data_IF_786623523167
#
_entry.id   IF_786623523167
#
_cell.length_a   1.000
_cell.length_b   1.000
_cell.length_c   1.000
_cell.angle_alpha   90.00
_cell.angle_beta   90.00
_cell.angle_gamma   90.00
#
_symmetry.space_group_name_H-M   'P 1'
#
loop_
_entity.id
_entity.type
_entity.pdbx_description
1 polymer ?
#
# COMPACT_ATOMS: atom_id res chain seq x y z
N UNK A 1 1.96 29.21 -33.86
CA UNK A 1 1.91 27.96 -33.53
C UNK A 1 3.02 26.82 -32.94
N UNK A 2 4.38 27.39 -32.49
CA UNK A 2 5.12 26.25 -31.82
C UNK A 2 4.99 26.77 -30.63
N UNK A 3 4.38 28.51 -29.67
CA UNK A 3 4.34 27.78 -28.20
C UNK A 3 3.13 26.85 -27.70
N UNK A 4 1.64 26.95 -28.94
CA UNK A 4 1.01 25.86 -27.97
C UNK A 4 1.58 24.43 -28.54
N UNK A 5 2.49 24.44 -29.25
CA UNK A 5 3.17 22.37 -29.16
C UNK A 5 4.50 22.73 -28.11
N UNK A 6 4.91 23.64 -27.46
CA UNK A 6 5.67 23.63 -26.48
C UNK A 6 4.80 23.52 -25.27
N UNK A 7 3.92 24.00 -25.00
CA UNK A 7 2.88 23.81 -23.69
C UNK A 7 2.57 22.00 -23.79
N UNK A 8 1.88 21.86 -24.62
CA UNK A 8 1.67 20.16 -24.86
C UNK A 8 2.88 19.20 -24.52
N UNK A 9 4.23 19.86 -25.46
CA UNK A 9 4.82 18.84 -24.83
C UNK A 9 5.52 18.79 -23.40
N UNK A 10 5.23 20.00 -22.84
CA UNK A 10 5.35 20.24 -20.93
C UNK A 10 4.90 19.71 -20.41
N UNK A 11 2.90 19.82 -20.81
CA UNK A 11 2.22 18.87 -20.14
C UNK A 11 2.70 16.93 -20.25
N UNK A 12 2.92 16.80 -21.29
CA UNK A 12 3.12 15.24 -21.74
C UNK A 12 4.24 14.98 -21.21
N UNK A 13 5.46 15.51 -20.63
CA UNK A 13 6.62 15.55 -19.81
C UNK A 13 6.19 15.43 -18.45
N UNK A 14 5.68 16.48 -18.01
CA UNK A 14 4.48 16.23 -16.48
C UNK A 14 4.31 14.85 -16.17
N UNK A 15 3.02 14.74 -17.24
CA UNK A 15 2.63 13.88 -17.07
C UNK A 15 3.10 12.29 -17.13
N UNK A 16 4.42 12.21 -17.73
CA UNK A 16 4.79 10.83 -18.23
C UNK A 16 5.89 10.90 -16.58
N UNK A 17 6.09 12.30 -15.99
CA UNK A 17 6.96 11.74 -15.04
C UNK A 17 6.32 12.04 -13.46
N UNK A 18 4.97 11.89 -13.14
CA UNK A 18 4.16 12.00 -12.70
C UNK A 18 3.51 10.59 -12.49
N UNK A 19 3.49 9.41 -13.58
CA UNK A 19 3.13 8.40 -13.92
C UNK A 19 4.32 7.45 -13.35
N UNK A 20 5.72 8.42 -13.43
CA UNK A 20 6.64 6.85 -13.38
C UNK A 20 7.09 7.27 -11.75
N UNK A 21 6.33 8.50 -10.91
CA UNK A 21 6.73 8.61 -9.54
C UNK A 21 5.16 7.74 -8.85
N UNK A 22 4.29 7.34 -9.47
CA UNK A 22 3.16 6.48 -8.88
C UNK A 22 3.28 5.18 -9.43
N UNK A 23 4.06 4.45 -8.73
CA UNK A 23 4.63 2.85 -8.75
C UNK A 23 3.57 2.29 -8.99
N UNK A 24 2.91 1.74 -9.84
CA UNK A 24 1.26 0.85 -10.02
C UNK A 24 1.59 -0.23 -9.11
N UNK A 25 0.36 -0.22 -8.63
CA UNK A 25 0.10 -1.82 -7.77
C UNK A 25 0.67 -3.14 -8.31
N UNK A 26 0.99 -2.74 -9.96
CA UNK A 26 1.07 -3.95 -10.32
C UNK A 26 2.66 -3.85 -10.03
N UNK A 27 3.61 -3.34 -9.71
CA UNK A 27 4.82 -3.69 -9.59
C UNK A 27 5.22 -4.11 -8.53
N UNK A 28 4.42 -3.88 -7.54
CA UNK A 28 4.64 -4.65 -5.56
C UNK A 28 4.16 -6.42 -5.99
N UNK A 29 3.35 -6.51 -6.59
CA UNK A 29 2.30 -7.47 -7.21
C UNK A 29 3.42 -8.86 -7.93
N UNK A 30 4.06 -7.75 -9.03
CA UNK A 30 5.71 -8.39 -9.84
C UNK A 30 6.65 -8.76 -9.41
N UNK A 31 6.83 -8.13 -8.32
CA UNK A 31 8.34 -8.09 -7.27
C UNK A 31 7.72 -9.26 -6.21
N UNK A 32 6.67 -9.35 -5.76
CA UNK A 32 6.59 -10.26 -4.46
C UNK A 32 6.07 -11.70 -5.60
N UNK A 33 5.71 -11.83 -6.82
CA UNK A 33 5.61 -13.40 -7.48
C UNK A 33 6.45 -13.60 -7.89
N UNK A 34 8.05 -12.60 -8.20
CA UNK A 34 9.23 -12.89 -8.81
C UNK A 34 10.35 -13.59 -7.53
N UNK A 35 9.50 -13.04 -6.47
CA UNK A 35 10.39 -13.73 -4.92
C UNK A 35 9.86 -14.89 -4.38
N UNK A 36 8.81 -15.50 -5.44
CA UNK A 36 8.02 -16.83 -5.10
C UNK A 36 6.53 -16.98 -4.20
N UNK A 37 6.36 -15.82 -3.83
CA UNK A 37 5.31 -15.48 -2.91
C UNK A 37 4.07 -16.11 -4.30
N UNK A 38 2.68 -16.70 -3.47
CA UNK A 38 1.79 -16.94 -4.36
C UNK A 38 0.88 -16.13 -4.54
N UNK A 39 0.19 -15.95 -5.60
CA UNK A 39 -0.46 -15.03 -5.99
C UNK A 39 -1.70 -14.87 -4.31
N UNK A 40 -2.32 -16.07 -4.40
CA UNK A 40 -3.45 -16.17 -3.13
C UNK A 40 -2.94 -15.14 -1.43
N UNK A 41 -2.51 -15.11 -1.78
CA UNK A 41 -1.04 -14.37 -0.61
C UNK A 41 -0.95 -13.19 -0.40
N UNK A 42 -0.60 -12.74 -1.66
CA UNK A 42 -0.36 -11.44 -2.65
C UNK A 42 -1.64 -10.97 -2.32
N UNK A 43 -2.34 -11.37 -2.64
CA UNK A 43 -4.01 -10.65 -2.99
C UNK A 43 -4.38 -10.66 -1.27
N UNK A 44 -4.56 -11.46 -0.23
CA UNK A 44 -4.60 -11.27 0.73
C UNK A 44 -3.82 -10.18 1.89
N UNK A 45 -2.80 -9.92 1.75
CA UNK A 45 -1.67 -9.10 1.76
C UNK A 45 -2.69 -7.43 1.14
N UNK A 46 -2.26 -7.88 0.06
CA UNK A 46 -2.75 -6.25 -0.52
C UNK A 46 -4.35 -6.05 0.11
N UNK A 47 -5.37 -6.94 0.21
CA UNK A 47 -6.71 -6.50 0.66
C UNK A 47 -6.53 -5.95 2.18
N UNK A 48 -5.42 -6.52 3.03
CA UNK A 48 -5.40 -5.89 3.94
C UNK A 48 -4.79 -4.39 4.27
N UNK A 49 -4.24 -4.57 3.58
CA UNK A 49 -3.40 -2.88 3.46
C UNK A 49 -4.54 -1.87 2.96
N UNK A 50 -5.17 -2.60 2.01
CA UNK A 50 -7.03 -1.52 1.48
C UNK A 50 -7.78 -1.71 2.97
N UNK A 51 -7.87 -2.42 3.52
CA UNK A 51 -9.22 -2.31 4.89
C UNK A 51 -8.18 -1.54 6.02
N UNK A 52 -7.41 -1.69 6.14
CA UNK A 52 -6.42 -1.04 7.08
C UNK A 52 -6.25 0.95 6.90
N UNK A 53 -6.31 1.20 5.30
CA UNK A 53 -6.19 2.68 4.79
C UNK A 53 -7.57 2.98 4.67
N UNK A 54 -8.34 2.05 4.88
CA UNK A 54 -10.17 2.74 4.95
C UNK A 54 -10.44 2.40 6.16
N UNK A 55 -9.92 1.87 7.16
CA UNK A 55 -9.89 2.06 8.09
C UNK A 55 -9.86 3.41 9.14
N UNK A 56 -8.08 3.27 8.96
CA UNK A 56 -8.00 4.52 9.43
C UNK A 56 -8.26 6.07 8.97
N UNK A 57 -8.70 6.19 7.58
CA UNK A 57 -9.21 7.16 7.24
C UNK A 57 -10.62 7.24 7.89
N UNK A 58 -11.24 6.12 7.75
CA UNK A 58 -12.88 6.49 8.81
C UNK A 58 -12.73 6.86 9.93
N UNK A 59 -11.81 6.43 11.03
CA UNK A 59 -11.11 6.79 12.20
C UNK A 59 -10.83 8.11 12.39
N UNK A 60 -10.17 8.55 11.36
CA UNK A 60 -9.68 9.78 11.24
C UNK A 60 -10.57 10.58 10.90
N UNK A 61 -11.30 10.22 9.78
CA UNK A 61 -12.89 11.19 9.65
C UNK A 61 -14.04 11.50 11.07
N UNK A 62 -14.11 10.36 11.49
CA UNK A 62 -14.73 10.21 12.76
C UNK A 62 -14.48 11.07 13.58
N UNK A 63 -12.98 11.35 13.90
CA UNK A 63 -12.14 12.30 14.99
C UNK A 63 -12.67 13.39 14.79
N UNK A 64 -12.15 13.73 13.30
CA UNK A 64 -12.86 15.03 13.08
C UNK A 64 -14.08 15.48 13.42
N UNK A 65 -15.05 14.92 13.01
CA UNK A 65 -16.18 14.91 13.08
C UNK A 65 -16.95 14.99 14.02
N UNK A 66 -16.28 14.19 15.38
CA UNK A 66 -16.65 13.82 17.01
C UNK A 66 -16.30 14.45 17.73
N UNK A 67 -15.20 15.59 17.32
CA UNK A 67 -14.12 15.46 18.47
C UNK A 67 -13.33 14.20 19.60
N UNK A 68 -14.04 13.00 19.35
CA UNK A 68 -13.55 12.08 20.15
C UNK A 68 -12.23 12.00 19.55
N UNK A 69 -10.79 11.86 20.56
CA UNK A 69 -9.35 11.58 20.00
C UNK A 69 -9.90 10.00 20.71
N UNK A 70 -9.05 9.03 20.21
CA UNK A 70 -8.00 8.06 20.40
C UNK A 70 -8.27 6.73 19.18
N UNK A 71 -9.85 6.98 18.14
CA UNK A 71 -10.22 6.30 17.58
C UNK A 71 -9.64 5.77 16.51
N UNK A 72 -8.59 6.59 15.97
CA UNK A 72 -7.12 6.30 15.13
C UNK A 72 -6.30 4.56 15.69
N UNK A 73 -6.02 5.38 16.84
CA UNK A 73 -5.36 4.32 17.76
C UNK A 73 -5.89 3.15 17.74
N UNK A 74 -7.38 3.27 18.41
CA UNK A 74 -8.39 2.00 18.59
C UNK A 74 -8.44 0.62 16.85
N UNK A 75 -8.47 1.70 15.99
CA UNK A 75 -8.49 1.21 14.55
C UNK A 75 -7.49 0.57 14.31
N UNK A 76 -5.85 1.12 14.68
CA UNK A 76 -5.03 0.75 14.64
C UNK A 76 -4.17 -0.32 15.01
N UNK A 77 -4.56 -0.49 16.42
CA UNK A 77 -4.64 -1.42 17.26
C UNK A 77 -5.20 -2.92 16.83
N UNK A 78 -6.70 -2.64 15.96
CA UNK A 78 -7.30 -3.45 15.49
C UNK A 78 -6.71 -3.89 14.46
N UNK A 79 -6.08 -3.06 13.56
CA UNK A 79 -5.78 -3.44 12.42
C UNK A 79 -4.24 -4.68 12.35
N UNK A 80 -3.35 -3.99 13.06
CA UNK A 80 -2.55 -5.05 13.89
C UNK A 80 -2.41 -6.30 14.30
N UNK A 81 -3.87 -6.45 15.46
CA UNK A 81 -4.06 -7.97 15.55
C UNK A 81 -4.50 -8.85 14.48
N UNK A 82 -5.50 -7.86 13.54
CA UNK A 82 -5.96 -8.88 11.99
C UNK A 82 -4.82 -9.17 11.64
N UNK A 83 -3.62 -8.42 11.23
CA UNK A 83 -2.51 -8.37 9.83
C UNK A 83 -1.54 -9.48 11.00
N UNK A 84 -1.51 -9.38 12.50
CA UNK A 84 -0.84 -10.23 13.37
C UNK A 84 -1.26 -12.39 13.06
N UNK A 85 -2.58 -12.15 13.00
CA UNK A 85 -3.58 -13.46 12.34
C UNK A 85 -3.10 -13.65 11.14
N UNK A 86 -3.17 -12.94 10.47
CA UNK A 86 -3.42 -13.26 8.98
C UNK A 86 -2.01 -13.84 8.73
N UNK A 87 -0.62 -13.07 8.87
CA UNK A 87 0.62 -13.85 9.22
C UNK A 87 0.85 -14.78 10.07
N UNK A 88 -0.01 -15.35 11.29
CA UNK A 88 0.13 -16.58 12.17
C UNK A 88 -0.42 -17.96 11.18
N UNK A 89 -1.10 -17.42 10.34
CA UNK A 89 -2.25 -18.49 9.58
C UNK A 89 -1.41 -18.46 7.92
N UNK A 90 -0.01 -18.24 8.14
CA UNK A 90 0.57 -18.44 6.55
C UNK A 90 1.71 -19.43 6.74
N UNK A 91 2.04 -19.78 5.33
CA UNK A 91 3.44 -20.57 5.35
C UNK A 91 4.24 -19.96 6.05
N UNK A 92 5.03 -20.54 6.80
CA UNK A 92 6.64 -19.48 6.96
C UNK A 92 7.18 -19.32 6.17
N UNK A 93 7.30 -19.91 4.51
CA UNK A 93 7.92 -19.42 3.86
C UNK A 93 7.16 -18.20 2.93
N UNK A 94 6.47 -18.25 3.21
CA UNK A 94 5.45 -16.80 2.55
C UNK A 94 5.47 -15.87 3.23
N UNK A 95 5.62 -15.60 4.87
CA UNK A 95 6.16 -14.79 5.66
C UNK A 95 7.51 -14.37 5.46
N UNK A 96 7.99 -15.05 5.31
CA UNK A 96 9.53 -14.97 4.94
C UNK A 96 9.97 -13.99 3.70
N UNK A 97 9.35 -14.43 2.90
CA UNK A 97 9.41 -13.81 1.28
C UNK A 97 8.68 -12.26 1.67
N UNK A 98 7.51 -12.48 2.32
CA UNK A 98 6.99 -10.92 2.26
C UNK A 98 7.93 -9.95 3.75
N UNK A 99 8.84 -10.70 4.72
CA UNK A 99 9.28 -9.75 5.43
C UNK A 99 10.80 -9.82 5.05
N UNK A 100 11.07 -10.53 3.77
CA UNK A 100 12.18 -9.65 3.58
C UNK A 100 12.08 -8.58 1.81
N UNK A 101 11.01 -8.48 1.43
CA UNK A 101 10.27 -7.61 0.87
C UNK A 101 10.28 -6.53 1.48
N UNK A 102 9.84 -6.61 2.43
CA UNK A 102 9.67 -5.39 3.34
C UNK A 102 10.53 -4.68 3.60
N UNK A 103 11.24 -5.46 4.12
CA UNK A 103 12.75 -5.40 4.80
C UNK A 103 13.89 -4.56 3.66
N UNK A 104 13.72 -5.12 2.75
CA UNK A 104 14.75 -4.41 1.57
C UNK A 104 14.14 -2.80 0.68
N UNK A 105 12.54 -3.04 1.02
CA UNK A 105 11.99 -1.93 -0.06
C UNK A 105 11.63 -0.72 1.24
N UNK A 106 11.62 -1.02 2.45
CA UNK A 106 11.14 0.15 3.35
C UNK A 106 11.98 0.53 4.57
N UNK A 107 13.04 -0.79 4.26
CA UNK A 107 14.46 -0.36 5.68
C UNK A 107 14.52 -0.83 6.52
N UNK A 108 15.48 -1.56 7.65
CA UNK A 108 15.65 -1.64 8.82
C UNK A 108 16.81 -0.79 8.55
#
# INVERSE_FOLDING_TARGET
MSKQLFLLLAVFVMASIAYKTVRPEDSLTHDLLFNGMKQEYIDQFLKSQKEHEAHMKAAAEEEKNTGKKGLREAAFKKDREAMMKMHESWPKEQNDILGDFVGEKFGR
#
